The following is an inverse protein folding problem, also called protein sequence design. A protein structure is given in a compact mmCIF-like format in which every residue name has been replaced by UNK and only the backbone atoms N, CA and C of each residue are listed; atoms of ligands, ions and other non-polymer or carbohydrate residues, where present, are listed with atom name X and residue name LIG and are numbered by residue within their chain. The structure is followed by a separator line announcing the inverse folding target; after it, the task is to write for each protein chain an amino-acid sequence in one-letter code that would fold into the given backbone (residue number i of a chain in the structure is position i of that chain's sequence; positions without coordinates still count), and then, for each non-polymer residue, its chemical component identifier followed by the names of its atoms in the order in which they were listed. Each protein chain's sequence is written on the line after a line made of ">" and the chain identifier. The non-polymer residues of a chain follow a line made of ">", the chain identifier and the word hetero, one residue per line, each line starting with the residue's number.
data_IF_475425244007
#
_entry.id   IF_475425244007
#
_cell.length_a   1.000
_cell.length_b   1.000
_cell.length_c   1.000
_cell.angle_alpha   90.00
_cell.angle_beta   90.00
_cell.angle_gamma   90.00
#
_symmetry.space_group_name_H-M   'P 1'
#
loop_
_entity.id
_entity.type
_entity.pdbx_description
1 polymer ?
#
# COMPACT_ATOMS: atom_id res chain seq x y z
N UNK A 1 71.90 26.88 -2.33
CA UNK A 1 70.92 26.34 -3.42
C UNK A 1 70.63 24.91 -2.76
N UNK A 2 68.90 24.92 -2.34
CA UNK A 2 68.22 23.84 -2.34
C UNK A 2 66.89 23.54 -1.73
N UNK A 3 66.33 24.02 -2.42
CA UNK A 3 64.42 24.08 -1.71
C UNK A 3 64.12 22.55 -1.68
N UNK A 4 63.87 21.80 -0.93
CA UNK A 4 62.89 20.69 -0.71
C UNK A 4 62.01 21.26 -0.50
N UNK A 5 61.05 21.13 -1.98
CA UNK A 5 59.57 20.92 -2.21
C UNK A 5 58.61 19.71 -1.50
N UNK A 6 58.34 20.23 -0.34
CA UNK A 6 57.14 19.01 -0.12
C UNK A 6 55.80 18.95 -1.25
N UNK A 7 55.58 18.04 -1.97
CA UNK A 7 54.32 17.71 -2.66
C UNK A 7 53.16 16.79 -1.91
N UNK A 8 52.24 17.65 -0.94
CA UNK A 8 51.06 17.05 -0.55
C UNK A 8 50.23 16.58 -1.31
N UNK A 9 50.34 15.67 -1.56
CA UNK A 9 48.64 14.36 -2.47
C UNK A 9 47.71 15.22 -1.83
N UNK A 10 46.55 15.95 -2.30
CA UNK A 10 45.30 15.27 -1.58
C UNK A 10 44.23 15.04 -2.33
N UNK A 11 43.98 13.55 -1.69
CA UNK A 11 43.11 13.06 -1.72
C UNK A 11 41.69 13.38 -2.04
N UNK A 12 40.99 14.15 -2.98
CA UNK A 12 39.64 14.17 -2.18
C UNK A 12 38.57 13.25 -2.53
N UNK A 13 38.78 12.38 -1.41
CA UNK A 13 37.43 11.43 -0.99
C UNK A 13 36.26 11.83 -1.30
N UNK A 14 35.04 11.05 -2.49
CA UNK A 14 34.25 11.48 -3.35
C UNK A 14 33.20 11.15 -2.44
N UNK A 15 32.84 11.37 -1.37
CA UNK A 15 31.64 11.30 -0.83
C UNK A 15 30.12 10.83 -1.62
N UNK A 16 30.15 10.02 -2.10
CA UNK A 16 28.69 9.86 -3.02
C UNK A 16 27.90 10.17 -1.81
N UNK A 17 26.62 10.91 -1.39
CA UNK A 17 25.28 10.87 -0.87
C UNK A 17 24.45 10.22 -1.78
N UNK A 18 24.85 9.21 -1.02
CA UNK A 18 23.02 7.95 -1.44
C UNK A 18 21.88 8.13 -0.92
N UNK A 19 21.07 9.32 -2.07
CA UNK A 19 19.81 10.01 -1.55
C UNK A 19 19.12 8.06 -1.34
N UNK A 20 18.75 8.38 0.06
CA UNK A 20 18.15 7.56 0.58
C UNK A 20 16.15 7.76 -0.02
N UNK A 21 15.68 7.30 -0.33
CA UNK A 21 14.54 7.28 -0.85
C UNK A 21 13.68 6.77 0.46
N UNK A 22 12.79 7.80 0.87
CA UNK A 22 12.20 7.53 1.93
C UNK A 22 10.34 7.06 1.31
N UNK A 23 10.22 6.13 2.04
CA UNK A 23 9.05 5.78 1.79
C UNK A 23 8.04 6.33 2.91
N UNK A 24 6.57 6.74 2.87
CA UNK A 24 5.62 7.49 3.27
C UNK A 24 5.82 7.33 5.18
N UNK A 25 6.02 8.74 5.35
CA UNK A 25 5.70 8.56 7.10
C UNK A 25 4.78 8.71 7.64
N UNK A 26 4.54 7.78 9.17
CA UNK A 26 2.93 7.37 9.74
C UNK A 26 2.47 8.30 9.67
N UNK A 27 2.39 9.80 10.09
CA UNK A 27 1.70 10.96 9.34
C UNK A 27 0.94 10.88 8.44
N UNK A 28 1.88 10.98 7.16
CA UNK A 28 1.15 10.78 5.74
C UNK A 28 0.26 9.30 5.39
N UNK A 29 0.65 8.45 5.97
CA UNK A 29 0.04 7.52 6.19
C UNK A 29 -1.42 7.39 6.77
N UNK A 30 -1.32 8.18 8.12
CA UNK A 30 -2.71 8.24 9.02
C UNK A 30 -3.45 9.45 7.97
N UNK A 31 -2.79 10.44 7.88
CA UNK A 31 -3.88 11.37 6.46
C UNK A 31 -4.63 10.81 5.46
N UNK A 32 -3.63 9.49 4.89
CA UNK A 32 -4.45 8.91 3.54
C UNK A 32 -5.14 7.83 4.45
N UNK A 33 -5.15 7.46 5.46
CA UNK A 33 -6.14 6.50 6.04
C UNK A 33 -7.58 7.05 6.47
N UNK A 34 -7.60 8.46 6.50
CA UNK A 34 -8.62 9.55 6.72
C UNK A 34 -9.33 9.64 5.54
N UNK A 35 -8.39 10.11 4.40
CA UNK A 35 -8.96 10.14 2.83
C UNK A 35 -9.56 8.74 2.48
N UNK A 36 -9.04 7.56 2.80
CA UNK A 36 -9.58 6.25 2.01
C UNK A 36 -10.97 6.18 2.62
N UNK A 37 -11.24 6.32 3.66
CA UNK A 37 -12.33 6.33 4.91
C UNK A 37 -13.55 7.33 4.91
N UNK A 38 -13.19 8.15 3.99
CA UNK A 38 -14.26 9.03 3.12
C UNK A 38 -13.96 10.97 3.27
N UNK A 39 -13.13 10.72 3.98
CA UNK A 39 -13.06 13.01 4.09
C UNK A 39 -12.14 13.13 3.03
N UNK A 40 -12.60 13.69 2.07
CA UNK A 40 -12.26 14.57 0.77
C UNK A 40 -11.43 15.25 1.01
N UNK A 41 -11.64 16.12 2.29
CA UNK A 41 -10.46 17.58 2.50
C UNK A 41 -9.14 16.38 2.91
N UNK A 42 -8.86 15.81 2.79
CA UNK A 42 -7.75 14.78 3.02
C UNK A 42 -6.90 14.36 1.74
N UNK A 43 -7.67 14.20 0.43
CA UNK A 43 -7.54 13.48 -0.46
C UNK A 43 -6.24 14.50 -1.57
N UNK A 44 -6.79 15.72 -1.50
CA UNK A 44 -5.83 16.71 -1.82
C UNK A 44 -4.46 16.94 -1.15
N UNK A 45 -4.55 17.32 -0.10
CA UNK A 45 -3.61 17.23 0.92
C UNK A 45 -2.49 15.89 0.64
N UNK A 46 -2.90 14.73 1.08
CA UNK A 46 -2.59 13.64 0.90
C UNK A 46 -1.47 13.80 -0.71
N UNK A 47 -2.44 13.90 -1.59
CA UNK A 47 -1.75 13.89 -3.20
C UNK A 47 -0.22 14.31 -3.15
N UNK A 48 -0.56 16.04 -2.88
CA UNK A 48 0.25 16.90 -2.57
C UNK A 48 1.57 16.53 -2.06
N UNK A 49 1.22 16.06 -0.94
CA UNK A 49 2.46 15.92 0.25
C UNK A 49 3.44 14.16 -0.98
N UNK A 50 2.88 13.08 -1.21
CA UNK A 50 2.98 12.50 -1.64
C UNK A 50 3.90 12.98 -2.76
N UNK A 51 3.46 13.51 -3.86
CA UNK A 51 4.15 14.42 -5.38
C UNK A 51 5.41 15.34 -4.34
N UNK A 52 5.08 16.54 -3.76
CA UNK A 52 6.42 16.54 -3.02
C UNK A 52 7.74 15.80 -2.21
N UNK A 53 7.17 14.59 -1.67
CA UNK A 53 8.23 13.55 -1.00
C UNK A 53 8.67 13.02 -2.25
N UNK A 54 8.01 12.71 -3.45
CA UNK A 54 8.71 11.68 -4.41
C UNK A 54 9.29 13.07 -5.48
N UNK A 55 8.91 13.71 -5.63
CA UNK A 55 10.16 14.72 -6.13
C UNK A 55 11.07 14.87 -5.26
N UNK A 56 11.17 15.23 -4.17
CA UNK A 56 12.47 15.58 -3.38
C UNK A 56 13.14 14.22 -3.09
N UNK A 57 12.63 13.33 -2.38
CA UNK A 57 13.15 12.02 -1.92
C UNK A 57 13.70 11.11 -3.20
N UNK A 58 12.78 10.50 -4.10
CA UNK A 58 12.74 9.80 -5.25
C UNK A 58 11.29 8.98 -5.11
N UNK A 59 11.25 8.34 -5.67
CA UNK A 59 10.32 7.50 -6.02
C UNK A 59 10.26 5.90 -5.52
N UNK A 60 10.40 5.69 -3.74
CA UNK A 60 9.70 3.89 -3.72
C UNK A 60 8.42 3.51 -3.76
N UNK A 61 8.57 2.09 -3.78
CA UNK A 61 7.22 1.03 -3.82
C UNK A 61 6.39 1.60 -3.43
N UNK A 62 6.42 1.89 -1.86
CA UNK A 62 5.36 1.95 -1.06
C UNK A 62 4.86 3.68 -1.32
N UNK A 63 5.80 4.63 -1.86
CA UNK A 63 5.34 5.69 -1.89
C UNK A 63 4.00 5.99 -3.35
N UNK A 64 4.15 4.72 -4.15
CA UNK A 64 4.03 4.95 -5.62
C UNK A 64 2.66 4.36 -5.19
N UNK A 65 2.56 3.32 -4.79
CA UNK A 65 1.17 2.43 -4.18
C UNK A 65 0.72 3.49 -3.20
N UNK A 66 0.83 4.04 -2.45
CA UNK A 66 0.04 5.09 -1.98
C UNK A 66 -0.72 6.24 -2.48
N UNK A 67 0.27 6.62 -3.62
CA UNK A 67 0.53 7.85 -4.78
C UNK A 67 -1.03 7.44 -5.52
N UNK A 68 -0.94 6.43 -6.10
CA UNK A 68 -1.77 5.94 -7.40
C UNK A 68 -2.96 5.09 -6.21
N UNK A 69 -3.29 5.05 -5.23
CA UNK A 69 -4.41 5.15 -4.56
C UNK A 69 -5.24 6.48 -4.25
N UNK A 70 -4.20 7.08 -4.04
CA UNK A 70 -4.90 8.77 -3.49
C UNK A 70 -5.47 9.03 -5.08
N UNK A 71 -4.64 8.66 -5.74
CA UNK A 71 -5.39 9.48 -7.07
C UNK A 71 -6.62 8.70 -7.52
N UNK A 72 -6.88 7.21 -7.14
CA UNK A 72 -8.09 6.64 -7.40
C UNK A 72 -9.05 7.49 -6.18
N UNK A 73 -8.75 7.86 -5.26
CA UNK A 73 -9.47 8.51 -4.19
C UNK A 73 -9.91 9.98 -5.21
N UNK A 74 -9.24 10.44 -5.81
CA UNK A 74 -9.06 12.03 -6.35
C UNK A 74 -10.52 11.44 -7.66
N UNK A 75 -10.36 10.29 -7.95
CA UNK A 75 -11.29 9.60 -9.24
C UNK A 75 -12.85 9.51 -8.42
N UNK A 76 -12.72 8.96 -7.36
CA UNK A 76 -13.64 8.68 -6.58
C UNK A 76 -14.47 9.97 -6.03
N UNK A 77 -13.76 11.36 -5.98
CA UNK A 77 -14.51 12.44 -5.19
C UNK A 77 -14.69 13.04 -6.30
N UNK A 78 -13.85 12.96 -7.98
CA UNK A 78 -14.57 14.05 -8.57
C UNK A 78 -15.46 14.42 -9.09
N UNK A 79 -16.12 15.59 -9.68
CA UNK A 79 -17.68 15.66 -10.23
C UNK A 79 -17.65 15.71 -11.43
N UNK A 80 -16.78 15.78 -12.44
CA UNK A 80 -17.07 15.64 -13.80
C UNK A 80 -16.66 13.82 -14.46
N UNK A 81 -17.31 13.07 -14.98
CA UNK A 81 -17.03 11.71 -15.42
C UNK A 81 -15.67 11.61 -16.26
N UNK A 82 -15.30 12.44 -16.94
CA UNK A 82 -14.06 12.37 -17.60
C UNK A 82 -12.71 12.37 -16.34
N UNK A 83 -13.21 13.22 -15.45
CA UNK A 83 -11.90 13.61 -14.75
C UNK A 83 -12.00 12.12 -13.38
N UNK A 84 -12.72 11.78 -13.35
CA UNK A 84 -13.22 10.00 -12.52
C UNK A 84 -12.71 8.88 -13.46
N UNK A 85 -12.51 9.00 -14.66
CA UNK A 85 -11.65 8.43 -16.01
C UNK A 85 -10.03 8.38 -15.64
N UNK A 86 -9.91 9.48 -16.02
CA UNK A 86 -8.32 10.21 -15.63
C UNK A 86 -7.73 9.97 -14.83
N UNK A 87 -8.60 10.33 -13.48
CA UNK A 87 -7.43 9.99 -11.87
C UNK A 87 -7.79 8.59 -12.01
N UNK A 88 -8.65 8.11 -12.03
CA UNK A 88 -8.60 6.22 -11.66
C UNK A 88 -7.94 5.77 -12.38
N UNK A 89 -7.77 5.95 -13.82
CA UNK A 89 -6.67 5.58 -14.87
C UNK A 89 -5.06 5.72 -14.58
N UNK A 90 -5.18 7.06 -14.26
CA UNK A 90 -3.43 7.56 -13.74
C UNK A 90 -3.26 6.18 -12.04
N UNK A 91 -4.08 6.24 -11.50
CA UNK A 91 -3.97 5.60 -9.88
C UNK A 91 -3.91 4.25 -10.32
N UNK A 92 -4.13 3.63 -11.23
CA UNK A 92 -3.75 2.51 -11.56
C UNK A 92 -2.46 2.23 -12.16
N UNK A 93 -2.33 3.20 -12.86
CA UNK A 93 -0.95 2.67 -13.47
C UNK A 93 0.35 3.22 -12.44
N UNK A 94 -0.09 4.41 -11.48
CA UNK A 94 0.88 4.47 -10.61
C UNK A 94 1.47 2.98 -9.73
N UNK A 95 -0.17 2.75 -9.41
CA UNK A 95 0.00 1.20 -8.14
C UNK A 95 0.96 0.61 -9.35
N UNK A 96 0.77 0.21 -10.40
CA UNK A 96 1.08 -0.56 -11.01
C UNK A 96 2.62 -0.51 -11.63
N UNK A 97 3.28 0.43 -11.43
CA UNK A 97 4.80 0.98 -11.38
C UNK A 97 5.32 0.96 -10.17
N UNK A 98 4.67 0.60 -8.96
CA UNK A 98 4.76 0.52 -7.63
C UNK A 98 4.97 -0.81 -7.66
N UNK A 99 3.98 -1.76 -8.25
CA UNK A 99 4.66 -3.01 -7.90
C UNK A 99 5.53 -3.83 -8.59
N UNK A 100 5.54 -3.55 -9.82
CA UNK A 100 7.07 -3.31 -10.57
C UNK A 100 7.88 -3.04 -10.16
N UNK A 101 8.14 -2.16 -9.40
CA UNK A 101 9.49 -1.15 -8.68
C UNK A 101 9.51 -2.46 -7.54
N UNK A 102 8.95 -3.07 -6.93
CA UNK A 102 8.52 -3.63 -6.02
C UNK A 102 9.50 -4.92 -5.60
N UNK A 103 8.34 -5.85 -7.40
CA UNK A 103 9.34 -7.16 -7.41
C UNK A 103 10.80 -6.92 -8.44
N UNK A 104 11.28 -5.92 -8.76
CA UNK A 104 12.76 -6.01 -9.37
C UNK A 104 13.40 -5.23 -8.08
N UNK A 105 13.03 -4.89 -6.98
CA UNK A 105 13.79 -4.72 -5.88
C UNK A 105 14.18 -5.49 -4.83
N UNK A 106 13.22 -6.75 -4.77
CA UNK A 106 13.83 -7.89 -4.01
C UNK A 106 14.17 -7.87 -2.47
N UNK A 107 14.10 -6.82 -1.59
CA UNK A 107 14.66 -6.74 -0.34
C UNK A 107 14.01 -7.58 0.33
N UNK A 108 14.76 -8.68 0.93
CA UNK A 108 14.43 -9.58 2.01
C UNK A 108 13.48 -9.00 3.35
N UNK A 109 12.24 -9.50 3.48
CA UNK A 109 11.59 -8.99 4.38
C UNK A 109 12.00 -8.70 5.74
N UNK A 110 13.14 -9.56 6.32
CA UNK A 110 13.76 -8.56 7.50
C UNK A 110 14.69 -7.39 7.61
N UNK A 111 14.99 -7.24 6.21
CA UNK A 111 15.37 -5.93 6.32
C UNK A 111 14.94 -4.59 5.52
N UNK A 112 13.56 -4.94 5.71
CA UNK A 112 12.19 -3.86 5.13
C UNK A 112 12.34 -3.44 6.43
N UNK A 113 12.29 -2.05 6.14
CA UNK A 113 11.40 -0.66 7.36
C UNK A 113 9.98 -1.09 7.49
N UNK A 114 9.31 -1.47 8.56
CA UNK A 114 8.01 -1.13 8.96
C UNK A 114 7.41 0.40 8.83
N UNK A 115 5.93 -0.15 8.56
CA UNK A 115 5.10 1.05 8.40
C UNK A 115 3.74 0.42 8.91
N UNK A 116 2.85 1.27 9.81
CA UNK A 116 1.47 0.75 10.00
C UNK A 116 1.92 -0.77 10.85
N UNK A 117 2.63 -1.36 10.94
CA UNK A 117 3.19 -2.46 12.18
C UNK A 117 3.48 -3.76 10.49
N UNK A 118 3.60 -2.86 9.58
CA UNK A 118 4.16 -3.94 8.46
C UNK A 118 5.86 -4.08 7.35
N UNK A 119 5.93 -4.88 7.30
CA UNK A 119 6.84 -4.71 6.35
C UNK A 119 6.20 -4.31 5.01
N UNK A 120 7.13 -2.61 4.20
CA UNK A 120 6.30 -2.53 3.21
C UNK A 120 6.13 -3.02 1.99
N UNK A 121 6.66 -3.99 1.56
CA UNK A 121 6.18 -4.77 0.72
C UNK A 121 4.81 -5.59 0.97
N UNK A 122 4.88 -6.25 1.92
CA UNK A 122 3.72 -6.49 2.63
C UNK A 122 2.14 -5.07 2.47
N UNK A 123 2.93 -4.31 3.23
CA UNK A 123 1.95 -3.13 3.08
C UNK A 123 1.17 -2.80 1.60
N UNK A 124 2.40 -2.78 0.65
CA UNK A 124 2.30 -2.12 -0.74
C UNK A 124 1.68 -3.43 -1.08
N UNK A 125 1.22 -4.19 -1.51
CA UNK A 125 0.63 -5.86 -2.00
C UNK A 125 -1.37 -5.34 -1.03
N UNK A 126 -1.19 -5.07 0.43
CA UNK A 126 -2.18 -4.76 1.19
C UNK A 126 -3.19 -3.59 0.39
N UNK A 127 -2.28 -2.48 0.19
CA UNK A 127 -3.15 -1.65 -0.16
C UNK A 127 -3.63 -1.35 -1.80
N UNK A 128 -2.77 -1.71 -2.56
CA UNK A 128 -3.03 -2.45 -3.85
C UNK A 128 -4.61 -3.37 -4.30
N UNK A 129 -3.97 -4.21 -3.48
CA UNK A 129 -5.39 -5.22 -3.40
C UNK A 129 -6.49 -4.78 -2.74
N UNK A 130 -6.74 -3.51 -1.71
CA UNK A 130 -7.64 -2.61 -1.31
C UNK A 130 -8.17 -2.00 -1.99
N UNK A 131 -7.61 -1.35 -2.86
CA UNK A 131 -7.86 -0.57 -4.23
C UNK A 131 -8.36 -0.77 -5.34
N UNK A 132 -7.94 -1.91 -5.89
CA UNK A 132 -8.29 -2.77 -7.16
C UNK A 132 -9.65 -3.47 -6.84
N UNK A 133 -9.58 -3.83 -5.61
CA UNK A 133 -11.02 -4.82 -4.94
C UNK A 133 -11.98 -3.27 -4.85
N UNK A 134 -12.12 -2.58 -4.40
CA UNK A 134 -12.71 -1.28 -4.02
C UNK A 134 -13.54 -0.69 -5.72
N UNK A 135 -12.60 -0.61 -6.22
CA UNK A 135 -12.95 -0.06 -8.08
C UNK A 135 -14.55 -0.58 -8.09
N UNK A 136 -15.09 0.27 -9.33
CA UNK A 136 -15.96 -0.08 -9.71
C UNK A 136 -16.05 -1.09 -10.87
N UNK A 137 -16.78 -1.62 -11.18
CA UNK A 137 -16.52 -2.72 -12.27
C UNK A 137 -15.75 -2.48 -13.44
N UNK A 138 -16.14 -1.26 -13.98
CA UNK A 138 -15.73 -0.92 -15.79
C UNK A 138 -14.34 -0.49 -15.42
N UNK A 139 -13.57 -0.91 -14.20
CA UNK A 139 -12.19 -0.37 -15.06
C UNK A 139 -11.70 -1.81 -14.60
N UNK A 140 -12.23 -2.71 -14.87
CA UNK A 140 -11.68 -3.81 -14.56
C UNK A 140 -10.44 -4.64 -13.75
N UNK A 141 -10.51 -4.29 -12.78
CA UNK A 141 -9.56 -3.96 -12.05
C UNK A 141 -9.42 -5.81 -10.86
N UNK A 142 -10.72 -5.73 -10.85
CA UNK A 142 -11.36 -6.36 -9.55
C UNK A 142 -10.95 -8.04 -9.10
N UNK A 143 -10.77 -8.65 -10.24
CA UNK A 143 -10.20 -10.07 -10.55
C UNK A 143 -8.67 -9.58 -9.81
N UNK A 144 -7.50 -8.93 -10.44
CA UNK A 144 -6.16 -8.59 -10.20
C UNK A 144 -6.25 -8.45 -8.20
N UNK A 145 -7.09 -7.55 -7.82
CA UNK A 145 -7.21 -7.40 -6.60
C UNK A 145 -7.59 -8.35 -5.79
N UNK A 146 -8.61 -9.30 -5.98
CA UNK A 146 -8.77 -10.40 -5.58
C UNK A 146 -7.64 -11.38 -5.25
N UNK A 147 -6.80 -11.64 -6.84
CA UNK A 147 -5.84 -12.29 -6.83
C UNK A 147 -4.85 -11.92 -5.84
N UNK A 148 -4.53 -10.62 -5.42
CA UNK A 148 -3.63 -10.07 -4.50
C UNK A 148 -3.94 -10.40 -2.72
N UNK A 149 -5.22 -10.37 -2.87
CA UNK A 149 -5.54 -11.14 -1.31
C UNK A 149 -5.08 -12.72 -1.29
N UNK A 150 -5.55 -13.51 -2.38
CA UNK A 150 -5.72 -14.97 -1.91
C UNK A 150 -4.43 -15.37 -2.03
N UNK A 151 -2.85 -15.15 -3.01
CA UNK A 151 -1.72 -14.85 -2.34
C UNK A 151 -1.48 -13.96 -1.22
N UNK A 152 -1.51 -12.89 -0.86
CA UNK A 152 -1.29 -12.60 0.79
C UNK A 152 -1.46 -13.48 1.66
N UNK A 153 -3.40 -13.73 1.59
CA UNK A 153 -3.84 -14.55 2.68
C UNK A 153 -3.24 -16.01 2.73
N UNK A 154 -2.70 -16.47 2.01
CA UNK A 154 -2.02 -17.45 1.54
C UNK A 154 -0.46 -17.70 2.25
N UNK A 155 0.02 -16.37 2.37
CA UNK A 155 1.53 -16.01 2.43
C UNK A 155 1.69 -16.28 4.31
N UNK A 156 2.98 -17.56 4.46
CA UNK A 156 2.96 -17.64 5.57
C UNK A 156 3.87 -16.16 6.45
N UNK A 157 4.44 -15.83 5.65
CA UNK A 157 5.49 -14.43 6.09
C UNK A 157 4.15 -13.48 6.51
N UNK A 158 3.27 -13.46 5.47
CA UNK A 158 2.16 -12.34 6.06
C UNK A 158 1.32 -12.99 7.23
N UNK A 159 1.43 -13.90 7.19
CA UNK A 159 0.34 -14.46 8.74
C UNK A 159 0.93 -14.65 9.39
N UNK A 160 2.25 -14.13 10.10
CA UNK A 160 3.27 -14.45 11.19
C UNK A 160 2.89 -13.06 11.78
N UNK A 161 2.88 -12.17 10.37
CA UNK A 161 2.87 -10.80 11.64
C UNK A 161 1.70 -10.60 12.49
N UNK A 162 2.32 -9.56 13.32
CA UNK A 162 1.17 -9.31 14.01
C UNK A 162 -0.41 -8.75 13.87
N UNK A 163 -1.19 -9.33 14.47
CA UNK A 163 -2.51 -9.37 14.37
C UNK A 163 -3.55 -8.38 13.94
N UNK A 164 -2.75 -7.22 15.13
CA UNK A 164 -3.63 -6.15 14.98
C UNK A 164 -3.29 -5.63 13.41
N UNK A 165 -1.88 -5.40 13.08
CA UNK A 165 -1.65 -4.84 11.91
C UNK A 165 -1.96 -5.55 10.40
N UNK A 166 -2.41 -7.06 10.75
CA UNK A 166 -2.94 -7.25 9.27
C UNK A 166 -4.46 -7.65 9.28
N UNK A 167 -5.35 -7.39 10.52
CA UNK A 167 -6.91 -7.75 10.58
C UNK A 167 -7.61 -7.11 9.45
N UNK A 168 -7.20 -5.45 9.45
CA UNK A 168 -7.66 -4.80 8.21
C UNK A 168 -7.53 -5.12 7.04
N UNK A 169 -6.50 -6.35 6.26
CA UNK A 169 -6.58 -6.79 5.11
C UNK A 169 -7.46 -7.78 5.40
N UNK A 170 -7.77 -8.84 6.04
CA UNK A 170 -8.96 -9.51 5.89
C UNK A 170 -10.52 -9.06 5.86
N UNK A 171 -10.92 -7.82 6.16
CA UNK A 171 -11.97 -7.09 5.45
C UNK A 171 -12.32 -6.91 4.33
N UNK A 172 -10.98 -6.24 4.03
CA UNK A 172 -11.08 -6.05 2.10
C UNK A 172 -11.14 -7.21 1.86
N UNK A 173 -10.20 -8.27 2.09
CA UNK A 173 -10.53 -9.80 1.14
C UNK A 173 -11.82 -10.70 1.75
N UNK A 174 -12.39 -10.36 2.74
CA UNK A 174 -13.86 -11.01 2.96
C UNK A 174 -14.47 -10.37 2.04
N UNK A 175 -14.95 -8.65 2.09
CA UNK A 175 -15.45 -8.05 1.02
C UNK A 175 -15.46 -8.13 -0.16
N UNK A 176 -14.18 -8.50 -0.76
CA UNK A 176 -13.58 -8.70 -2.05
C UNK A 176 -14.27 -10.06 -2.45
N UNK A 177 -14.09 -11.54 -1.39
CA UNK A 177 -14.77 -12.62 -1.58
C UNK A 177 -16.20 -12.92 -1.56
N UNK A 178 -16.65 -11.81 -0.72
CA UNK A 178 -18.53 -11.68 -1.11
C UNK A 178 -18.82 -11.26 -2.44
N UNK A 179 -18.11 -10.18 -3.02
CA UNK A 179 -18.30 -9.87 -4.15
C UNK A 179 -17.97 -10.41 -5.48
N UNK A 180 -17.40 -11.14 -5.31
CA UNK A 180 -17.12 -12.60 -6.09
C UNK A 180 -17.71 -13.56 -6.03
N UNK A 181 -19.14 -13.59 -4.91
CA UNK A 181 -19.69 -14.91 -4.93
C UNK A 181 -18.52 -16.03 -4.12
N UNK A 182 -17.69 -15.86 -3.66
CA UNK A 182 -16.78 -16.84 -2.78
C UNK A 182 -17.27 -17.04 -1.70
N UNK A 183 -18.17 -17.35 -1.59
CA UNK A 183 -18.97 -17.53 0.41
C UNK A 183 -17.65 -18.83 1.12
N UNK A 184 -17.28 -19.08 0.37
CA UNK A 184 -16.48 -20.58 1.03
C UNK A 184 -15.29 -19.93 1.40
N UNK A 185 -14.57 -19.07 0.46
CA UNK A 185 -13.13 -18.60 1.02
C UNK A 185 -13.15 -17.53 2.04
N UNK A 186 -14.55 -16.54 1.92
CA UNK A 186 -14.75 -15.56 2.69
C UNK A 186 -15.59 -16.37 4.22
N UNK A 187 -15.94 -17.44 4.24
CA UNK A 187 -16.10 -18.03 6.18
C UNK A 187 -14.40 -18.51 6.37
N UNK A 188 -14.17 -18.98 5.35
CA UNK A 188 -12.34 -19.19 5.84
C UNK A 188 -11.57 -17.92 6.49
N UNK A 189 -11.48 -17.42 5.86
CA UNK A 189 -11.19 -16.46 6.19
C UNK A 189 -11.58 -15.60 8.10
N UNK A 190 -12.73 -15.53 7.99
CA UNK A 190 -13.44 -15.21 8.79
C UNK A 190 -13.39 -16.30 10.56
N UNK A 191 -12.99 -17.09 9.82
CA UNK A 191 -12.75 -18.74 10.29
C UNK A 191 -11.63 -18.38 11.43
N UNK A 192 -10.25 -17.94 10.71
CA UNK A 192 -8.95 -18.05 10.83
C UNK A 192 -8.95 -16.43 11.83
N UNK A 193 -9.53 -15.46 11.41
CA UNK A 193 -9.67 -14.57 12.03
C UNK A 193 -10.20 -14.68 13.63
N UNK A 194 -11.25 -15.58 13.49
CA UNK A 194 -11.96 -16.12 15.16
C UNK A 194 -11.26 -16.70 15.77
N UNK A 195 -10.02 -16.98 15.18
CA UNK A 195 -9.25 -18.40 15.59
C UNK A 195 -7.73 -17.56 16.40
N UNK A 196 -7.55 -16.34 15.71
CA UNK A 196 -6.70 -15.69 15.98
C UNK A 196 -7.08 -14.39 17.44
N UNK A 197 -8.05 -14.48 17.10
CA UNK A 197 -8.78 -13.26 18.23
C UNK A 197 -9.87 -12.87 17.77
N UNK A 198 -10.71 -13.94 18.65
CA UNK A 198 -12.39 -14.02 18.41
C UNK A 198 -12.99 -12.34 18.55
N UNK A 199 -12.14 -11.50 19.62
CA UNK A 199 -12.82 -10.46 20.63
C UNK A 199 -12.08 -9.10 20.27
N UNK A 200 -11.43 -9.56 18.99
CA UNK A 200 -10.48 -8.40 18.02
C UNK A 200 -11.51 -7.53 17.53
N UNK A 201 -12.02 -6.31 17.27
CA UNK A 201 -12.93 -5.38 16.48
C UNK A 201 -12.81 -6.12 15.02
N UNK A 202 -12.11 -5.96 14.54
CA UNK A 202 -12.38 -6.13 12.68
C UNK A 202 -13.04 -7.75 12.67
N UNK A 203 -12.71 -8.60 13.78
CA UNK A 203 -13.03 -10.26 13.80
C UNK A 203 -14.32 -10.41 13.91
N UNK A 204 -14.86 -9.15 15.21
CA UNK A 204 -16.20 -9.20 15.35
C UNK A 204 -16.86 -8.43 13.98
N UNK A 205 -16.53 -7.55 13.19
CA UNK A 205 -16.73 -6.60 12.22
C UNK A 205 -17.02 -7.78 10.91
N UNK A 206 -15.60 -8.62 10.69
CA UNK A 206 -16.00 -9.84 9.75
C UNK A 206 -17.12 -10.75 10.03
N UNK A 207 -17.03 -11.18 11.29
CA UNK A 207 -18.47 -12.06 11.46
C UNK A 207 -19.70 -11.30 10.61
N UNK A 208 -19.79 -9.60 11.46
CA UNK A 208 -21.12 -8.92 11.34
C UNK A 208 -21.41 -8.86 9.41
N UNK A 209 -20.48 -8.92 8.64
CA UNK A 209 -20.32 -9.00 7.08
C UNK A 209 -20.80 -9.66 6.20
N UNK A 210 -19.70 -10.75 7.21
CA UNK A 210 -20.15 -12.35 6.53
C UNK A 210 -21.61 -13.15 6.33
N UNK A 211 -22.68 -12.37 8.42
CA UNK A 211 -23.87 -12.85 8.73
C UNK A 211 -24.63 -12.23 7.43
N UNK A 212 -24.26 -11.07 7.20
CA UNK A 212 -25.00 -9.59 6.27
C UNK A 212 -25.49 -10.24 4.95
N UNK A 213 -24.30 -11.08 4.58
CA UNK A 213 -24.70 -11.55 2.98
C UNK A 213 -24.86 -12.86 2.82
N UNK A 214 -25.51 -14.14 4.11
CA UNK A 214 -26.04 -15.08 4.17
C UNK A 214 -27.82 -15.08 3.50
#
# INVERSE_FOLDING_TARGET
>A
MKTVTLASLFSIGLVVATQVVAAPSEELIAQYNLAAEGDEDKVEVVHQQLETQIATDGADPLSLVYLGSTQTLMGRDAFMPWNKMKYTEQGLATISKGLDLLSSQATPLEQQDYRQGLPESLLARSIAGATFTSLPDMFNHFERGYDVFLDLLADESFKQQHYDAISWVYIYAIQAALRAEDKPQAKQWVAEMQARNPNHPMTVQAKAILDSAA
#
